data_IF_315850346261
#
_entry.id   IF_315850346261
#
_cell.length_a   1.000
_cell.length_b   1.000
_cell.length_c   1.000
_cell.angle_alpha   90.00
_cell.angle_beta   90.00
_cell.angle_gamma   90.00
#
_symmetry.space_group_name_H-M   'P 1'
#
loop_
_entity.id
_entity.type
_entity.pdbx_description
1 polymer ?
#
# COMPACT_ATOMS: atom_id res chain seq x y z
N UNK A 1 -9.04 -4.76 21.57
CA UNK A 1 -10.39 -4.12 21.25
C UNK A 1 -10.93 -3.06 22.55
N UNK A 2 -10.75 -3.46 24.17
CA UNK A 2 -10.91 -3.07 25.40
C UNK A 2 -10.51 -1.67 25.02
N UNK A 3 -8.93 -1.60 24.86
CA UNK A 3 -7.99 -0.03 25.19
C UNK A 3 -8.41 0.82 23.78
N UNK A 4 -9.03 0.59 22.64
CA UNK A 4 -9.60 1.42 21.77
C UNK A 4 -10.94 2.12 22.53
N UNK A 5 -11.67 0.98 22.69
CA UNK A 5 -12.85 1.84 23.38
C UNK A 5 -13.00 2.19 24.34
N UNK A 6 -12.58 1.99 25.75
CA UNK A 6 -12.28 2.50 26.98
C UNK A 6 -11.28 3.99 27.17
N UNK A 7 -10.04 3.88 26.44
CA UNK A 7 -9.50 4.60 26.53
C UNK A 7 -9.50 5.82 25.59
N UNK A 8 -10.03 5.74 24.33
CA UNK A 8 -9.64 6.33 23.24
C UNK A 8 -8.55 6.28 22.68
N UNK A 9 -7.50 5.59 22.91
CA UNK A 9 -6.41 5.02 22.34
C UNK A 9 -6.28 4.29 21.05
N UNK A 10 -5.90 4.52 20.28
CA UNK A 10 -5.46 3.99 18.92
C UNK A 10 -4.37 3.14 19.21
N UNK A 11 -4.55 1.97 19.86
CA UNK A 11 -3.31 1.34 19.95
C UNK A 11 -3.00 0.66 18.68
N UNK A 12 -1.72 0.35 18.19
CA UNK A 12 -1.59 -0.47 17.00
C UNK A 12 -0.33 -2.11 17.54
N UNK A 13 -0.45 -2.92 17.29
CA UNK A 13 0.19 -3.83 17.59
C UNK A 13 1.10 -4.94 16.66
N UNK A 14 1.95 -5.05 16.71
CA UNK A 14 2.87 -6.53 15.92
C UNK A 14 3.57 -7.60 16.71
N UNK A 15 3.55 -8.33 16.31
CA UNK A 15 4.28 -9.58 16.33
C UNK A 15 4.80 -10.55 15.33
N UNK A 16 6.23 -10.98 15.90
CA UNK A 16 7.00 -12.23 14.87
C UNK A 16 6.46 -13.82 15.03
N UNK A 17 6.62 -14.22 14.38
CA UNK A 17 6.69 -15.86 14.61
C UNK A 17 7.01 -16.40 16.19
N UNK A 18 6.85 -17.44 16.27
CA UNK A 18 6.95 -18.08 17.98
C UNK A 18 8.22 -18.49 17.90
N UNK A 19 9.00 -17.90 18.84
CA UNK A 19 10.80 -18.07 19.28
C UNK A 19 10.97 -19.27 19.55
N UNK A 20 11.84 -20.67 20.00
CA UNK A 20 11.56 -20.96 20.56
C UNK A 20 13.31 -21.42 21.53
N UNK A 21 13.89 -20.13 21.87
CA UNK A 21 15.56 -20.02 22.24
C UNK A 21 15.55 -18.66 22.22
N UNK A 22 16.04 -17.88 23.68
CA UNK A 22 16.84 -16.82 24.02
C UNK A 22 17.28 -16.27 22.68
N UNK A 23 18.16 -17.19 21.93
CA UNK A 23 18.90 -16.56 21.26
C UNK A 23 18.42 -16.07 19.89
N UNK A 24 17.35 -16.47 19.64
CA UNK A 24 15.84 -15.72 18.48
C UNK A 24 15.39 -14.40 19.05
N UNK A 25 15.59 -14.14 20.10
CA UNK A 25 14.78 -12.91 20.19
C UNK A 25 15.44 -11.80 19.97
N UNK A 26 16.50 -11.50 19.80
CA UNK A 26 17.04 -10.10 18.71
C UNK A 26 16.57 -10.53 17.40
N UNK A 27 16.01 -10.96 17.22
CA UNK A 27 15.83 -11.26 15.70
C UNK A 27 14.06 -10.77 15.59
N UNK A 28 13.36 -12.05 16.74
CA UNK A 28 12.00 -11.72 16.94
C UNK A 28 11.92 -10.00 17.00
N UNK A 29 12.66 -9.29 17.90
CA UNK A 29 12.45 -8.00 17.90
C UNK A 29 12.75 -6.96 17.00
N UNK A 30 13.68 -7.52 15.88
CA UNK A 30 13.85 -6.96 14.65
C UNK A 30 12.85 -7.05 13.53
N UNK A 31 12.03 -8.07 13.98
CA UNK A 31 10.68 -8.82 12.79
C UNK A 31 9.45 -7.97 13.69
N UNK A 32 9.23 -7.57 14.55
CA UNK A 32 8.24 -6.91 15.04
C UNK A 32 8.62 -5.71 14.95
N UNK A 33 9.52 -4.90 14.85
CA UNK A 33 10.21 -3.29 14.94
C UNK A 33 9.30 -3.28 13.23
N UNK A 34 10.11 -4.27 12.35
CA UNK A 34 9.61 -3.65 11.10
C UNK A 34 8.53 -4.42 10.63
N UNK A 35 7.63 -5.04 11.10
CA UNK A 35 6.05 -5.04 10.92
C UNK A 35 5.54 -3.87 11.34
N UNK A 36 6.12 -3.20 12.32
CA UNK A 36 5.15 -1.93 12.73
C UNK A 36 5.01 -1.43 12.03
N UNK A 37 6.50 -0.60 11.50
CA UNK A 37 6.63 -0.29 10.27
C UNK A 37 6.28 0.31 9.24
N UNK A 38 5.81 -1.21 8.59
CA UNK A 38 5.68 -1.94 7.35
C UNK A 38 3.88 -1.77 7.34
N UNK A 39 3.64 -1.94 8.46
CA UNK A 39 2.07 -2.26 8.70
C UNK A 39 1.55 -0.65 9.26
N UNK A 40 2.49 0.11 9.37
CA UNK A 40 1.49 1.88 10.05
C UNK A 40 1.66 2.36 7.88
N UNK A 41 2.57 1.59 7.51
CA UNK A 41 2.88 2.48 6.00
C UNK A 41 1.65 2.06 4.76
N UNK A 42 2.18 0.58 4.87
CA UNK A 42 0.91 -0.03 3.73
C UNK A 42 -0.39 -0.25 4.31
N UNK A 43 -0.36 -0.74 5.52
CA UNK A 43 -1.93 -0.71 5.50
C UNK A 43 -2.51 -0.17 7.12
N UNK A 44 -2.51 1.09 6.30
CA UNK A 44 -3.14 2.29 7.46
C UNK A 44 -4.40 1.98 7.99
N UNK A 45 -5.24 1.26 7.36
CA UNK A 45 -7.17 0.69 8.16
C UNK A 45 -6.57 -0.47 9.70
N UNK A 46 -5.49 -0.71 9.15
CA UNK A 46 -5.44 -2.48 10.19
C UNK A 46 -4.63 -2.10 11.56
N UNK A 47 -4.89 -2.70 12.74
CA UNK A 47 -4.46 -2.58 13.78
C UNK A 47 -3.52 -3.28 14.47
N UNK A 48 -3.48 -4.33 14.00
CA UNK A 48 -2.52 -5.90 14.32
C UNK A 48 -1.47 -6.08 13.00
N UNK A 49 -0.11 -5.93 12.94
CA UNK A 49 0.45 -6.34 12.38
C UNK A 49 1.58 -7.46 12.53
N UNK A 50 0.76 -8.99 12.04
CA UNK A 50 1.85 -10.45 11.95
C UNK A 50 2.96 -10.26 11.16
N UNK A 51 4.31 -10.31 11.41
CA UNK A 51 5.11 -9.96 10.49
C UNK A 51 4.99 -11.52 9.00
N UNK A 52 4.79 -11.96 9.41
CA UNK A 52 4.67 -12.98 8.25
C UNK A 52 3.18 -12.92 7.26
N UNK A 53 2.45 -11.70 7.69
CA UNK A 53 1.30 -11.12 6.98
C UNK A 53 1.48 -9.91 6.34
N UNK A 54 2.67 -9.20 6.23
CA UNK A 54 2.93 -8.14 5.85
C UNK A 54 3.05 -8.03 4.26
N UNK A 55 3.27 -9.38 3.25
CA UNK A 55 3.26 -9.93 1.92
C UNK A 55 4.14 -8.70 1.15
N UNK A 56 3.82 -8.39 0.44
CA UNK A 56 4.83 -6.92 -0.47
C UNK A 56 5.46 -6.03 0.12
N UNK A 57 4.42 -5.92 1.23
CA UNK A 57 5.22 -4.46 1.57
C UNK A 57 6.44 -4.55 2.87
N UNK A 58 6.51 -6.01 3.21
CA UNK A 58 7.97 -6.25 3.79
C UNK A 58 9.17 -5.98 2.83
N UNK A 59 9.22 -6.55 1.42
CA UNK A 59 9.54 -6.44 0.39
C UNK A 59 10.38 -5.36 -0.08
N UNK A 60 9.27 -4.14 -0.60
CA UNK A 60 9.14 -2.97 -0.48
C UNK A 60 9.99 -2.05 -0.06
N UNK A 61 9.58 -2.30 1.80
CA UNK A 61 10.40 -1.39 2.31
C UNK A 61 12.04 -1.98 2.05
N UNK A 62 12.40 -2.55 2.11
CA UNK A 62 13.90 -3.03 2.06
C UNK A 62 14.18 -2.87 0.60
N UNK A 63 13.86 -2.19 -0.26
CA UNK A 63 14.11 -2.01 -1.30
C UNK A 63 15.18 -0.72 -1.32
N UNK A 64 16.40 -0.63 -1.77
CA UNK A 64 17.22 0.85 -1.89
C UNK A 64 16.19 1.70 -2.92
N UNK A 65 16.40 2.90 -2.25
CA UNK A 65 15.25 4.05 -2.45
C UNK A 65 16.36 4.75 -4.22
N UNK A 66 17.19 4.51 -4.85
CA UNK A 66 17.58 4.43 -6.45
C UNK A 66 16.77 3.59 -6.77
N UNK A 67 16.75 2.43 -6.17
CA UNK A 67 16.07 1.15 -7.66
C UNK A 67 14.52 1.85 -7.44
N UNK A 68 13.59 2.57 -6.18
CA UNK A 68 12.23 2.78 -6.24
C UNK A 68 12.18 3.93 -7.10
N UNK A 69 13.14 4.88 -7.42
CA UNK A 69 13.06 6.09 -7.85
C UNK A 69 13.13 5.38 -8.97
N UNK A 70 13.75 4.95 -9.63
CA UNK A 70 14.42 4.81 -11.16
C UNK A 70 12.93 3.77 -11.70
N UNK A 71 12.44 3.10 -10.63
CA UNK A 71 10.73 2.33 -11.09
C UNK A 71 9.82 3.08 -11.52
N UNK A 72 9.82 4.31 -10.38
CA UNK A 72 8.77 5.14 -10.88
C UNK A 72 9.18 6.17 -11.80
N UNK A 73 10.38 6.33 -12.23
CA UNK A 73 10.37 7.05 -13.49
C UNK A 73 10.14 6.12 -14.72
N UNK A 74 10.64 4.52 -14.65
CA UNK A 74 9.66 3.50 -16.03
C UNK A 74 8.11 3.88 -16.27
N UNK A 75 7.64 4.23 -15.04
CA UNK A 75 5.71 4.57 -14.72
C UNK A 75 5.49 5.29 -15.47
N UNK A 76 6.05 6.85 -14.72
CA UNK A 76 5.31 7.94 -14.77
C UNK A 76 6.32 8.97 -15.79
N UNK A 77 7.49 8.66 -15.91
CA UNK A 77 8.27 9.59 -16.69
C UNK A 77 8.99 10.17 -15.68
N UNK A 78 8.98 11.10 -16.37
CA UNK A 78 10.01 12.63 -15.24
C UNK A 78 9.26 13.34 -14.42
N UNK A 79 7.97 12.81 -14.83
CA UNK A 79 7.43 14.20 -13.82
C UNK A 79 6.57 12.73 -12.74
N UNK A 80 7.34 12.46 -12.33
CA UNK A 80 6.84 11.58 -11.14
C UNK A 80 5.51 12.32 -10.03
N UNK A 81 5.03 12.14 -9.65
CA UNK A 81 4.14 12.87 -8.67
C UNK A 81 4.85 12.46 -6.89
N UNK A 82 5.20 13.08 -6.04
CA UNK A 82 5.14 12.85 -4.67
C UNK A 82 4.22 11.48 -3.77
N UNK A 83 2.91 11.75 -4.41
CA UNK A 83 1.89 11.12 -4.22
C UNK A 83 0.33 11.42 -5.26
N UNK A 84 -0.50 9.99 -4.75
CA UNK A 84 -1.90 10.35 -5.96
C UNK A 84 -2.47 11.59 -5.23
N UNK A 85 -3.03 12.05 -6.34
CA UNK A 85 -4.35 13.21 -5.06
C UNK A 85 -5.84 11.97 -4.86
N UNK A 86 -6.14 12.41 -3.67
CA UNK A 86 -6.77 11.72 -2.88
C UNK A 86 -7.96 10.93 -3.37
N UNK A 87 -8.77 11.67 -4.63
CA UNK A 87 -9.48 11.03 -5.45
C UNK A 87 -9.34 9.95 -6.36
N UNK A 88 -7.87 10.16 -6.69
CA UNK A 88 -7.67 8.68 -7.82
C UNK A 88 -7.18 7.86 -6.75
N UNK A 89 -6.33 8.64 -5.22
CA UNK A 89 -5.86 7.08 -4.13
C UNK A 89 -7.03 6.09 -3.94
N UNK A 90 -8.45 6.91 -3.57
CA UNK A 90 -9.45 6.31 -2.98
C UNK A 90 -10.45 5.43 -4.08
N UNK A 91 -10.32 5.64 -5.36
CA UNK A 91 -10.60 5.36 -6.23
C UNK A 91 -10.06 3.80 -6.83
N UNK A 92 -8.89 4.01 -6.66
CA UNK A 92 -7.73 2.87 -7.29
C UNK A 92 -7.89 1.94 -5.98
N UNK A 93 -7.43 2.20 -4.69
CA UNK A 93 -7.74 1.54 -3.65
C UNK A 93 -8.99 0.40 -3.60
N UNK A 94 -9.90 1.40 -3.76
CA UNK A 94 -11.73 0.72 -3.59
C UNK A 94 -11.66 -0.32 -5.15
N UNK A 95 -11.13 -0.22 -6.40
CA UNK A 95 -11.08 -0.65 -7.44
C UNK A 95 -10.50 -2.06 -7.14
N UNK A 96 -8.84 -2.04 -6.19
CA UNK A 96 -8.06 -3.10 -6.29
C UNK A 96 -9.11 -3.76 -5.02
N UNK A 97 -9.88 -3.73 -4.38
CA UNK A 97 -10.09 -4.10 -3.37
C UNK A 97 -10.97 -5.14 -3.48
N UNK A 98 -11.72 -4.25 -4.76
CA UNK A 98 -13.21 -4.76 -5.41
C UNK A 98 -12.37 -5.80 -6.50
N UNK A 99 -11.76 -6.83 -6.35
CA UNK A 99 -10.92 -7.44 -7.60
C UNK A 99 -10.62 -6.82 -8.86
N UNK A 100 -10.84 -5.43 -9.24
CA UNK A 100 -11.26 -5.05 -10.26
C UNK A 100 -11.79 -4.88 -11.08
N UNK A 101 -12.90 -5.04 -10.25
CA UNK A 101 -14.36 -5.59 -10.66
C UNK A 101 -15.16 -3.63 -11.11
N UNK A 102 -15.29 -3.20 -12.11
CA UNK A 102 -15.82 -2.06 -12.51
C UNK A 102 -17.51 -1.88 -11.14
N UNK A 103 -18.39 -2.94 -11.41
CA UNK A 103 -19.83 -2.49 -11.20
C UNK A 103 -19.63 -1.84 -9.70
N UNK A 104 -19.15 -3.45 -8.95
CA UNK A 104 -19.13 -3.57 -7.10
C UNK A 104 -18.13 -1.76 -7.15
N UNK A 105 -17.34 -1.48 -7.29
CA UNK A 105 -16.48 -0.80 -7.24
C UNK A 105 -17.28 0.87 -7.52
N UNK A 106 -18.19 1.12 -8.94
CA UNK A 106 -19.14 2.24 -9.08
C UNK A 106 -19.66 2.22 -7.92
N UNK A 107 -20.76 1.22 -7.60
CA UNK A 107 -21.52 0.96 -6.47
C UNK A 107 -20.96 1.17 -5.50
N UNK A 108 -20.12 1.24 -4.89
CA UNK A 108 -19.66 1.30 -3.48
C UNK A 108 -18.94 2.84 -3.22
N UNK A 109 -18.59 3.46 -4.59
CA UNK A 109 -17.92 4.82 -4.66
C UNK A 109 -19.59 5.95 -4.81
N UNK A 110 -20.17 5.45 -4.97
CA UNK A 110 -22.01 6.18 -6.02
C UNK A 110 -21.25 6.97 -6.86
N UNK A 111 -21.04 6.18 -7.50
CA UNK A 111 -20.46 6.56 -8.97
C UNK A 111 -20.78 6.17 -9.94
N UNK A 112 -21.13 7.12 -11.54
CA UNK A 112 -21.43 6.25 -12.38
C UNK A 112 -20.53 5.42 -12.89
N UNK A 113 -20.64 4.38 -13.58
CA UNK A 113 -19.63 3.56 -14.17
C UNK A 113 -18.91 3.98 -15.29
N UNK A 114 -19.14 4.93 -16.02
CA UNK A 114 -18.82 5.55 -17.01
C UNK A 114 -17.33 6.94 -16.46
N UNK A 115 -17.94 7.24 -15.25
CA UNK A 115 -17.04 8.36 -14.62
C UNK A 115 -15.79 7.38 -13.85
N UNK A 116 -15.78 5.87 -13.61
CA UNK A 116 -15.00 4.98 -13.01
C UNK A 116 -14.07 4.87 -14.29
N UNK A 117 -15.07 4.29 -15.45
CA UNK A 117 -14.05 4.19 -16.72
C UNK A 117 -12.95 5.37 -17.15
N UNK A 118 -13.96 6.31 -17.45
CA UNK A 118 -13.01 7.62 -17.71
C UNK A 118 -11.90 7.65 -16.71
N UNK A 119 -11.96 7.63 -15.30
CA UNK A 119 -10.58 7.79 -14.33
C UNK A 119 -9.44 6.67 -14.84
N UNK A 120 -10.06 5.66 -15.02
CA UNK A 120 -8.94 4.25 -14.93
C UNK A 120 -8.40 4.51 -16.91
N UNK A 121 -9.02 5.01 -17.43
CA UNK A 121 -8.41 5.37 -18.96
C UNK A 121 -7.44 7.33 -18.71
N UNK A 122 -7.82 7.76 -17.94
CA UNK A 122 -7.09 8.91 -17.48
C UNK A 122 -5.40 8.26 -17.33
N UNK A 123 -5.47 7.56 -15.92
CA UNK A 123 -4.47 6.58 -15.36
C UNK A 123 -3.23 6.19 -16.69
N UNK A 124 -4.37 5.22 -17.88
CA UNK A 124 -3.88 4.96 -18.22
C UNK A 124 -3.00 5.66 -19.64
N UNK A 125 -3.56 6.82 -19.67
CA UNK A 125 -2.93 7.91 -20.44
C UNK A 125 -1.97 8.36 -19.94
N UNK A 126 -1.99 8.18 -18.82
CA UNK A 126 -0.13 9.16 -18.09
C UNK A 126 0.64 7.80 -17.90
N UNK A 127 0.07 6.55 -17.73
CA UNK A 127 1.52 5.39 -17.55
C UNK A 127 1.91 4.45 -18.45
N UNK A 128 0.74 4.18 -19.26
CA UNK A 128 0.39 3.24 -20.22
C UNK A 128 -0.13 1.93 -19.79
N UNK A 129 -0.23 2.30 -18.37
CA UNK A 129 -1.00 1.12 -17.51
C UNK A 129 -2.41 1.18 -18.00
N UNK A 130 -2.94 -0.32 -18.26
CA UNK A 130 -4.52 -0.70 -18.12
C UNK A 130 -5.09 -1.13 -17.03
N UNK A 131 -5.15 -0.53 -16.01
CA UNK A 131 -5.91 -0.91 -14.47
C UNK A 131 -6.84 -2.40 -14.81
N UNK A 132 -7.48 -2.41 -15.94
CA UNK A 132 -8.42 -3.72 -15.82
C UNK A 132 -7.69 -4.66 -16.43
N UNK A 133 -6.43 -4.80 -16.54
CA UNK A 133 -5.33 -6.13 -16.75
C UNK A 133 -4.90 -6.15 -15.66
N UNK A 134 -4.93 -7.36 -15.32
CA UNK A 134 -4.02 -7.94 -13.56
C UNK A 134 -3.06 -7.63 -13.55
N UNK A 135 -1.95 -7.92 -14.97
CA UNK A 135 -0.50 -7.20 -14.31
C UNK A 135 0.39 -5.98 -14.67
N UNK A 136 -1.10 -5.16 -15.71
CA UNK A 136 -0.62 -3.39 -15.36
C UNK A 136 -1.30 -2.83 -13.99
N UNK A 137 -2.54 -3.34 -13.37
CA UNK A 137 -2.98 -3.21 -11.80
C UNK A 137 -2.06 -3.37 -11.20
N UNK A 138 -1.39 -4.99 -10.99
CA UNK A 138 0.04 -5.16 -10.21
C UNK A 138 0.50 -4.13 -9.95
N UNK A 139 1.70 -3.74 -11.37
CA UNK A 139 2.23 -3.02 -11.57
C UNK A 139 2.35 -1.46 -10.92
N UNK A 140 1.21 -1.34 -11.27
CA UNK A 140 0.72 0.11 -10.87
C UNK A 140 0.28 0.24 -9.33
N UNK A 141 -0.16 -0.97 -8.51
CA UNK A 141 -0.22 -0.95 -7.45
C UNK A 141 1.21 -1.03 -6.61
N UNK A 142 2.25 -1.77 -6.66
CA UNK A 142 3.57 -1.70 -6.69
C UNK A 142 4.20 -0.18 -6.65
N UNK A 143 3.57 0.34 -7.90
CA UNK A 143 4.05 1.82 -8.06
C UNK A 143 3.78 2.55 -6.84
N UNK A 144 2.27 2.54 -6.48
CA UNK A 144 1.97 3.33 -5.36
C UNK A 144 2.06 3.22 -3.94
N UNK A 145 2.71 1.68 -3.76
CA UNK A 145 3.31 1.46 -2.76
C UNK A 145 4.65 1.81 -2.35
N UNK A 146 5.20 1.83 -3.51
CA UNK A 146 6.66 2.41 -3.58
C UNK A 146 6.81 3.95 -3.84
N UNK A 147 5.65 5.02 -4.14
CA UNK A 147 5.40 6.27 -4.10
C UNK A 147 5.36 6.47 -2.01
N UNK A 148 4.43 5.81 -1.62
CA UNK A 148 4.15 5.88 -0.43
C UNK A 148 5.60 5.95 0.67
N UNK A 149 6.15 4.90 0.40
CA UNK A 149 7.19 4.76 0.74
C UNK A 149 8.87 5.33 0.44
N UNK A 150 9.11 6.13 -0.64
CA UNK A 150 9.65 7.18 -0.99
C UNK A 150 9.46 8.46 -0.35
N UNK A 151 8.26 8.69 -0.29
CA UNK A 151 7.19 9.86 0.57
C UNK A 151 7.63 9.94 2.26
N UNK A 152 7.07 8.68 3.00
CA UNK A 152 7.32 8.91 4.13
C UNK A 152 9.21 8.66 4.54
N UNK A 153 10.25 7.92 3.29
CA UNK A 153 11.22 7.74 3.95
C UNK A 153 12.03 9.81 3.43
N UNK A 154 11.65 10.26 2.79
CA UNK A 154 12.11 11.63 2.59
C UNK A 154 11.23 12.61 3.67
N UNK A 155 10.16 12.42 4.94
CA UNK A 155 9.45 13.16 5.73
C UNK A 155 9.95 12.51 6.82
N UNK A 156 11.07 11.57 6.93
CA UNK A 156 11.55 11.09 8.54
C UNK A 156 13.06 11.27 8.74
#
# INVERSE_FOLDING_TARGET
DTLNTEALIQVQLSYSSVIETLAELSGAFRETSLALKVGKLFYPEQTIFPYNELGIGRLIYQLPASLCENFLKEIFGENVPDELDEETAVTINRFFQNNLNIAETSRQLHMHRNTLIYRLEQIQKRTGLDLRIFEDAMVFKIATMVMNYLHTERNS
#
